data_IF_338012840696
#
_entry.id   IF_338012840696
#
_cell.length_a   1.000
_cell.length_b   1.000
_cell.length_c   1.000
_cell.angle_alpha   90.00
_cell.angle_beta   90.00
_cell.angle_gamma   90.00
#
_symmetry.space_group_name_H-M   'P 1'
#
loop_
_entity.id
_entity.type
_entity.pdbx_description
1 polymer ?
#
# COMPACT_ATOMS: atom_id res chain seq x y z
N UNK A 1 17.22 -9.67 -21.62
CA UNK A 1 17.50 -9.03 -20.32
C UNK A 1 16.11 -8.51 -20.05
N UNK A 2 15.19 -8.21 -19.20
CA UNK A 2 13.73 -7.55 -18.92
C UNK A 2 15.02 -6.36 -18.66
N UNK A 3 15.52 -5.29 -19.27
CA UNK A 3 15.15 -3.67 -18.15
C UNK A 3 14.32 -3.69 -16.63
N UNK A 4 14.89 -3.85 -15.73
CA UNK A 4 14.64 -3.71 -14.44
C UNK A 4 14.28 -2.08 -14.27
N UNK A 5 13.46 -1.51 -15.03
CA UNK A 5 13.35 0.11 -14.68
C UNK A 5 13.24 0.07 -13.06
N UNK A 6 13.70 1.05 -12.74
CA UNK A 6 13.48 1.23 -11.14
C UNK A 6 11.77 0.95 -10.75
N UNK A 7 11.55 0.55 -9.49
CA UNK A 7 10.16 0.64 -9.08
C UNK A 7 9.70 2.23 -8.40
N UNK A 8 8.43 2.40 -9.07
CA UNK A 8 7.63 3.44 -8.57
C UNK A 8 6.87 3.31 -8.01
N UNK A 9 6.48 4.78 -7.15
CA UNK A 9 4.86 4.56 -6.61
C UNK A 9 3.95 4.25 -7.37
N UNK A 10 3.41 3.30 -6.93
CA UNK A 10 1.79 2.78 -8.04
C UNK A 10 2.38 1.33 -8.56
N UNK A 11 3.64 0.90 -8.46
CA UNK A 11 3.78 -0.34 -9.52
C UNK A 11 3.23 -1.21 -8.36
N UNK A 12 2.55 -1.96 -9.00
CA UNK A 12 1.91 -3.46 -8.38
C UNK A 12 2.43 -4.70 -8.61
N UNK A 13 2.48 -5.95 -7.97
CA UNK A 13 3.14 -7.42 -8.45
C UNK A 13 2.60 -8.11 -7.50
N UNK A 14 2.07 -8.94 -8.54
CA UNK A 14 1.60 -10.07 -8.26
C UNK A 14 2.25 -11.10 -7.76
N UNK A 15 2.38 -12.38 -6.55
CA UNK A 15 2.93 -13.28 -6.55
C UNK A 15 2.07 -14.42 -6.38
N UNK A 16 3.34 -15.53 -7.29
CA UNK A 16 2.53 -16.63 -7.25
C UNK A 16 1.70 -17.65 -6.70
N UNK A 17 2.14 -17.24 -5.10
CA UNK A 17 1.31 -17.41 -3.68
C UNK A 17 0.11 -16.91 -3.83
N UNK A 18 -0.54 -15.84 -4.45
CA UNK A 18 -1.77 -15.12 -5.07
C UNK A 18 -1.49 -13.96 -4.15
N UNK A 19 -0.62 -13.31 -3.39
CA UNK A 19 0.17 -12.11 -2.79
C UNK A 19 0.26 -10.89 -3.68
N UNK A 20 -0.54 -9.77 -3.25
CA UNK A 20 -0.26 -8.75 -4.28
C UNK A 20 0.57 -7.54 -3.38
N UNK A 21 1.82 -7.18 -3.72
CA UNK A 21 2.51 -5.54 -3.81
C UNK A 21 2.27 -4.70 -4.24
N UNK A 22 1.66 -3.33 -3.91
CA UNK A 22 2.02 -2.38 -3.75
C UNK A 22 2.99 -1.06 -3.61
N UNK A 23 3.84 -0.59 -4.01
CA UNK A 23 4.59 0.16 -4.06
C UNK A 23 3.90 1.69 -3.51
N UNK A 24 4.48 2.31 -1.88
CA UNK A 24 4.00 3.15 -1.91
C UNK A 24 4.96 4.40 -1.91
N UNK A 25 6.26 4.12 -1.45
CA UNK A 25 7.20 4.94 -1.83
C UNK A 25 8.66 4.72 -2.00
N UNK A 26 9.07 5.10 -2.75
CA UNK A 26 10.54 4.86 -3.46
C UNK A 26 11.39 6.25 -2.56
N UNK A 27 12.32 6.05 -1.78
CA UNK A 27 13.13 6.83 -1.04
C UNK A 27 13.84 6.32 -0.66
N UNK A 28 15.58 7.59 -1.17
CA UNK A 28 16.59 6.67 -0.34
C UNK A 28 17.05 4.93 -0.92
N UNK A 29 16.69 5.01 -1.99
CA UNK A 29 16.84 3.55 -2.38
C UNK A 29 16.42 1.63 -1.44
N UNK A 30 14.94 3.00 -0.61
CA UNK A 30 14.31 1.72 -0.25
C UNK A 30 12.71 1.80 -0.95
N UNK A 31 11.96 1.04 -0.73
CA UNK A 31 10.71 0.63 -1.46
C UNK A 31 9.60 0.17 -0.04
N UNK A 32 9.08 1.20 0.08
CA UNK A 32 7.69 1.24 0.68
C UNK A 32 6.22 0.45 0.26
N UNK A 33 5.89 -1.19 0.81
CA UNK A 33 4.94 -1.62 0.34
C UNK A 33 3.55 -1.49 1.25
N UNK A 34 2.30 -1.82 0.78
CA UNK A 34 1.55 -2.54 1.83
C UNK A 34 1.73 -4.32 1.38
N UNK A 35 1.02 -4.90 2.17
CA UNK A 35 0.86 -6.63 2.35
C UNK A 35 -0.72 -6.83 2.66
N UNK A 36 -1.67 -7.31 1.67
CA UNK A 36 -2.47 -7.67 1.97
C UNK A 36 -2.64 -9.34 2.98
N UNK A 37 -3.51 -9.32 3.66
CA UNK A 37 -3.36 -10.68 4.25
C UNK A 37 -4.86 -11.44 4.18
N UNK A 38 -4.57 -12.61 3.97
CA UNK A 38 -5.93 -13.83 3.39
C UNK A 38 -7.00 -13.76 4.91
N UNK A 39 -6.34 -13.65 5.87
CA UNK A 39 -7.10 -13.55 7.01
C UNK A 39 -6.71 -12.96 8.41
N UNK A 40 -7.71 -12.64 9.15
CA UNK A 40 -6.88 -12.24 10.59
C UNK A 40 -6.13 -12.88 11.12
N UNK A 41 -6.40 -14.27 11.15
CA UNK A 41 -5.30 -15.73 11.64
C UNK A 41 -4.12 -15.56 10.76
N UNK A 42 -4.05 -15.33 9.54
CA UNK A 42 -2.62 -15.32 8.86
C UNK A 42 -2.06 -13.77 8.53
N UNK A 43 -2.61 -12.88 9.25
CA UNK A 43 -2.21 -11.87 10.02
C UNK A 43 -1.41 -11.71 11.49
N UNK A 44 -2.39 -12.37 12.39
CA UNK A 44 -1.80 -12.51 13.70
C UNK A 44 -0.21 -13.27 13.61
N UNK A 45 -0.50 -14.55 12.79
CA UNK A 45 0.70 -15.39 12.72
C UNK A 45 2.05 -14.66 12.23
N UNK A 46 1.37 -14.27 11.27
CA UNK A 46 2.71 -13.04 11.09
C UNK A 46 3.35 -12.12 11.53
N UNK A 47 2.49 -11.59 12.63
CA UNK A 47 2.46 -10.58 13.71
C UNK A 47 2.87 -10.78 15.10
N UNK A 48 3.01 -12.36 15.79
CA UNK A 48 3.08 -13.28 16.78
C UNK A 48 4.53 -12.70 17.24
N UNK A 49 5.35 -12.76 16.57
CA UNK A 49 6.96 -12.88 17.08
C UNK A 49 7.43 -11.47 17.32
N UNK A 50 6.12 -10.06 16.56
CA UNK A 50 6.67 -8.66 16.63
C UNK A 50 6.19 -7.86 17.95
N UNK A 51 7.03 -7.18 18.11
CA UNK A 51 7.26 -5.96 18.95
C UNK A 51 6.23 -5.34 18.57
N UNK A 52 4.67 -5.10 19.56
CA UNK A 52 3.79 -4.03 19.40
C UNK A 52 4.57 -2.58 19.85
N UNK A 53 4.58 -1.26 19.33
CA UNK A 53 4.92 -0.30 19.46
C UNK A 53 3.66 0.59 19.85
N UNK A 54 2.50 0.16 20.45
CA UNK A 54 1.21 1.32 20.18
C UNK A 54 0.51 1.60 18.63
N UNK A 55 -0.11 2.81 18.95
CA UNK A 55 -0.76 3.34 18.14
C UNK A 55 -0.11 4.55 17.06
N UNK A 56 -0.05 4.47 15.78
CA UNK A 56 0.44 6.05 14.97
C UNK A 56 -0.89 7.06 15.03
N UNK A 57 -0.62 7.72 15.61
CA UNK A 57 -2.08 8.62 15.63
C UNK A 57 -1.88 9.64 14.61
N UNK A 58 -0.40 9.51 13.83
CA UNK A 58 -1.19 10.07 12.40
C UNK A 58 -1.48 9.09 11.21
N UNK A 59 -1.31 8.51 11.64
CA UNK A 59 -2.16 7.06 10.14
C UNK A 59 -3.29 6.96 10.72
N UNK A 60 -3.60 6.87 12.08
CA UNK A 60 -5.41 6.80 12.71
C UNK A 60 -5.99 7.60 12.31
N UNK A 61 -5.01 9.19 12.33
CA UNK A 61 -6.18 10.11 11.97
C UNK A 61 -6.20 10.35 10.27
N UNK A 62 -5.69 9.54 9.75
CA UNK A 62 -6.33 9.61 8.29
C UNK A 62 -7.79 9.38 7.72
N UNK A 63 -8.47 9.87 7.04
CA UNK A 63 -9.70 9.52 6.69
C UNK A 63 -9.75 8.35 6.50
N UNK A 64 -10.96 7.68 6.44
CA UNK A 64 -10.99 6.11 6.09
C UNK A 64 -11.87 6.26 4.30
N UNK A 65 -11.54 5.64 3.81
CA UNK A 65 -11.90 5.31 2.16
C UNK A 65 -13.38 6.12 2.46
N UNK A 66 -13.90 5.61 2.97
CA UNK A 66 -15.90 6.77 2.36
C UNK A 66 -15.55 8.26 2.31
N UNK A 67 -14.03 8.56 2.76
CA UNK A 67 -14.22 9.93 2.45
C UNK A 67 -13.91 10.75 1.66
N UNK A 68 -13.33 9.75 0.84
CA UNK A 68 -12.89 9.65 -0.74
C UNK A 68 -13.82 9.18 -1.74
N UNK A 69 -14.47 8.31 -1.09
CA UNK A 69 -15.77 7.72 -2.32
C UNK A 69 -16.90 9.13 -3.03
N UNK A 70 -16.96 10.24 -1.90
CA UNK A 70 -17.48 11.44 -2.51
C UNK A 70 -17.08 12.12 -3.30
N UNK A 71 -15.58 12.00 -3.93
CA UNK A 71 -14.99 12.68 -4.76
C UNK A 71 -15.36 12.58 -6.25
N UNK A 72 -15.82 13.32 -6.47
CA UNK A 72 -16.55 12.56 -8.41
C UNK A 72 -15.35 13.47 -9.06
N UNK A 73 -14.00 12.91 -8.91
CA UNK A 73 -13.17 13.14 -9.63
C UNK A 73 -13.10 12.62 -11.32
N UNK A 74 -13.80 12.90 -12.41
CA UNK A 74 -14.47 12.60 -13.15
C UNK A 74 -14.36 14.18 -13.98
N UNK A 75 -14.27 15.79 -13.51
CA UNK A 75 -14.32 17.05 -14.31
C UNK A 75 -13.07 17.12 -14.50
N UNK A 76 -11.80 16.32 -14.20
CA UNK A 76 -10.17 17.19 -14.70
C UNK A 76 -10.07 16.41 -16.08
N UNK A 77 -10.72 16.34 -17.29
CA UNK A 77 -10.39 16.17 -18.23
C UNK A 77 -10.45 17.57 -18.81
N UNK A 78 -9.40 18.45 -19.08
CA UNK A 78 -9.52 19.56 -20.31
C UNK A 78 -9.50 20.87 -20.18
N UNK A 79 -7.99 21.59 -19.97
CA UNK A 79 -8.04 22.85 -19.95
C UNK A 79 -6.31 23.10 -19.76
N UNK A 80 -5.61 23.45 -21.07
CA UNK A 80 -5.73 23.54 -22.42
C UNK A 80 -4.19 23.47 -22.74
#
# INVERSE_FOLDING_TARGET
MSDSEEPVAGDSYDHPDGKSEVVYLVEDGRVLTFREYPSVEAFEATVDGAAYRGIDEAVAGLPGREAFAELDLDDAEGDS
#
